data_IF_106749643949
#
_entry.id   IF_106749643949
#
_cell.length_a   1.000
_cell.length_b   1.000
_cell.length_c   1.000
_cell.angle_alpha   90.00
_cell.angle_beta   90.00
_cell.angle_gamma   90.00
#
_symmetry.space_group_name_H-M   'P 1'
#
loop_
_entity.id
_entity.type
_entity.pdbx_description
1 polymer ?
#
# COMPACT_ATOMS: atom_id res chain seq x y z
N UNK A 1 -10.94 -14.27 -9.85
CA UNK A 1 -9.98 -15.32 -8.35
C UNK A 1 -10.15 -14.86 -7.00
N UNK A 2 -10.88 -15.50 -6.49
CA UNK A 2 -11.05 -15.55 -4.83
C UNK A 2 -10.08 -15.61 -4.50
N UNK A 3 -8.89 -14.14 -3.60
CA UNK A 3 -7.83 -14.77 -2.71
C UNK A 3 -8.43 -15.06 -1.46
N UNK A 4 -7.29 -15.86 -0.81
CA UNK A 4 -7.37 -16.07 0.57
C UNK A 4 -7.32 -15.01 1.31
N UNK A 5 -8.34 -15.17 2.63
CA UNK A 5 -8.32 -13.48 3.45
C UNK A 5 -7.27 -13.25 4.49
N UNK A 6 -6.02 -14.21 4.39
CA UNK A 6 -4.55 -13.99 4.76
C UNK A 6 -4.00 -13.26 3.71
N UNK A 7 -4.06 -13.47 2.31
CA UNK A 7 -3.05 -13.13 1.45
C UNK A 7 -3.40 -12.08 1.14
N UNK A 8 -4.90 -11.80 1.09
CA UNK A 8 -5.61 -9.99 0.79
C UNK A 8 -4.77 -9.42 2.13
N UNK A 9 -5.12 -9.43 3.22
CA UNK A 9 -4.44 -8.58 4.27
C UNK A 9 -3.07 -8.62 4.21
N UNK A 10 -2.30 -9.30 3.80
CA UNK A 10 -0.99 -9.20 3.58
C UNK A 10 -0.65 -8.50 2.19
N UNK A 11 -1.13 -8.46 0.82
CA UNK A 11 -1.24 -7.66 0.02
C UNK A 11 -1.19 -6.12 0.49
N UNK A 12 -2.47 -6.17 1.08
CA UNK A 12 -3.24 -4.53 1.67
C UNK A 12 -2.05 -3.89 2.26
N UNK A 13 -1.51 -4.63 3.54
CA UNK A 13 -0.17 -3.86 3.96
C UNK A 13 0.71 -3.63 3.68
N UNK A 14 1.54 -4.90 2.24
CA UNK A 14 2.88 -4.12 1.61
C UNK A 14 2.86 -2.82 0.60
N UNK A 15 1.07 -3.01 0.19
CA UNK A 15 0.62 -1.58 -0.68
C UNK A 15 0.55 -0.08 0.18
N UNK A 16 0.10 -0.42 1.27
CA UNK A 16 -0.27 0.18 2.33
C UNK A 16 1.20 0.98 2.86
N UNK A 17 2.08 -0.03 3.18
CA UNK A 17 3.88 0.14 3.55
C UNK A 17 4.12 0.96 2.52
N UNK A 18 3.78 0.71 0.68
CA UNK A 18 4.70 1.36 -0.37
C UNK A 18 4.44 2.64 -0.28
N UNK A 19 2.78 2.91 -0.22
CA UNK A 19 2.42 4.63 0.19
C UNK A 19 3.01 5.23 1.35
N UNK A 20 3.24 4.80 2.02
CA UNK A 20 3.73 5.43 3.40
C UNK A 20 5.36 5.70 3.24
N UNK A 21 5.78 5.31 2.55
CA UNK A 21 7.34 4.92 2.22
C UNK A 21 7.19 6.21 0.78
N UNK A 22 6.82 5.84 -0.27
CA UNK A 22 7.02 6.62 -1.40
C UNK A 22 5.90 8.11 -1.20
N UNK A 23 4.90 8.06 -0.74
CA UNK A 23 4.11 9.17 -0.99
C UNK A 23 4.50 10.19 0.38
N UNK A 24 4.33 9.41 1.70
CA UNK A 24 4.66 10.03 3.01
C UNK A 24 6.23 10.83 3.41
N UNK A 25 7.24 9.53 3.08
CA UNK A 25 8.47 9.72 2.99
C UNK A 25 9.37 9.98 2.03
N UNK A 26 8.58 10.23 0.41
CA UNK A 26 9.26 11.02 -0.44
C UNK A 26 10.83 9.57 -1.05
N UNK A 27 10.59 8.98 -0.52
CA UNK A 27 11.65 7.80 -0.52
C UNK A 27 11.84 7.39 -2.63
N UNK A 28 13.00 7.43 -2.83
CA UNK A 28 13.23 6.45 -4.24
C UNK A 28 12.57 5.76 -4.01
N UNK A 29 11.91 5.20 -5.64
CA UNK A 29 10.79 3.64 -5.83
C UNK A 29 11.76 2.59 -5.27
N UNK A 30 13.43 2.42 -5.78
CA UNK A 30 13.97 1.12 -5.27
C UNK A 30 14.70 1.54 -4.27
N UNK A 31 14.28 2.59 -3.63
CA UNK A 31 14.58 2.33 -1.90
C UNK A 31 13.06 1.67 -1.20
N UNK A 32 12.02 2.00 -1.55
CA UNK A 32 11.12 1.68 -0.81
C UNK A 32 10.96 0.29 -1.30
N UNK A 33 11.18 -0.50 -2.47
CA UNK A 33 10.91 -1.70 -3.22
C UNK A 33 12.18 -2.37 -1.86
N UNK A 34 13.39 -1.94 -2.01
CA UNK A 34 14.42 -2.66 -0.69
C UNK A 34 13.44 -2.92 0.16
N UNK A 35 13.14 -1.72 0.97
CA UNK A 35 12.28 -1.94 2.44
C UNK A 35 11.56 -2.83 2.56
N UNK A 36 10.92 -2.62 1.54
CA UNK A 36 9.40 -3.81 1.41
C UNK A 36 10.02 -5.36 1.60
N UNK A 37 11.57 -5.80 0.63
CA UNK A 37 11.90 -6.89 0.11
C UNK A 37 12.39 -7.33 1.54
N UNK A 38 13.28 -6.59 2.54
CA UNK A 38 13.35 -6.54 3.44
C UNK A 38 12.10 -7.06 4.96
N UNK A 39 11.27 -6.20 4.72
CA UNK A 39 10.40 -6.09 6.23
C UNK A 39 9.37 -7.53 5.72
N UNK A 40 9.06 -7.45 4.68
CA UNK A 40 8.12 -8.54 4.20
C UNK A 40 8.80 -10.01 3.78
N UNK A 41 10.36 -10.39 4.05
CA UNK A 41 11.01 -11.10 3.56
C UNK A 41 10.63 -12.02 2.36
N UNK A 42 10.04 -10.91 1.31
CA UNK A 42 10.08 -11.62 -0.37
C UNK A 42 10.85 -10.74 -1.14
N UNK A 43 10.49 -11.46 -2.90
CA UNK A 43 11.35 -10.98 -3.52
C UNK A 43 11.12 -9.86 -4.27
N UNK A 44 11.84 -9.04 -4.69
CA UNK A 44 11.25 -7.90 -5.42
C UNK A 44 10.58 -8.00 -7.15
N UNK A 45 10.53 -8.91 -7.56
CA UNK A 45 9.48 -9.93 -8.52
C UNK A 45 8.00 -10.16 -7.95
N UNK A 46 7.98 -10.60 -6.53
CA UNK A 46 7.27 -10.33 -5.68
C UNK A 46 6.33 -9.45 -5.14
N UNK A 47 6.87 -8.17 -4.74
CA UNK A 47 6.82 -6.70 -4.46
C UNK A 47 5.81 -6.27 -5.57
N UNK A 48 6.88 -6.25 -6.56
CA UNK A 48 6.13 -5.58 -7.98
C UNK A 48 4.82 -6.63 -8.74
N UNK A 49 4.55 -7.98 -8.83
CA UNK A 49 3.45 -8.99 -9.13
C UNK A 49 2.47 -7.89 -8.17
N UNK A 50 2.32 -8.09 -6.31
CA UNK A 50 1.67 -7.39 -5.83
C UNK A 50 1.23 -6.05 -5.63
N UNK A 51 2.50 -4.84 -6.13
CA UNK A 51 1.59 -3.77 -6.36
C UNK A 51 1.01 -3.64 -7.31
N UNK A 52 1.32 -4.46 -8.59
CA UNK A 52 0.56 -4.40 -9.69
C UNK A 52 -1.14 -5.47 -9.41
N UNK A 53 -1.28 -5.85 -8.34
CA UNK A 53 -2.61 -6.65 -8.03
C UNK A 53 -3.81 -5.33 -7.78
N UNK A 54 -4.61 -5.33 -8.12
CA UNK A 54 -5.76 -5.09 -7.79
C UNK A 54 -6.64 -5.63 -6.85
N UNK A 55 -6.35 -4.95 -5.77
CA UNK A 55 -7.03 -5.40 -4.45
C UNK A 55 -8.14 -4.57 -3.98
N UNK A 56 -9.69 -5.38 -3.01
CA UNK A 56 -10.24 -4.55 -2.57
C UNK A 56 -9.59 -3.70 -1.55
N UNK A 57 -9.56 -2.13 -1.89
CA UNK A 57 -9.42 -1.40 -0.59
C UNK A 57 -9.68 -1.23 0.35
N UNK A 58 -9.05 -1.57 1.53
CA UNK A 58 -10.26 -1.66 2.63
C UNK A 58 -10.43 -0.40 2.48
N UNK A 59 -12.22 0.13 2.45
CA UNK A 59 -12.75 1.16 2.47
C UNK A 59 -12.18 2.31 3.22
N UNK A 60 -11.56 3.17 3.14
CA UNK A 60 -10.74 4.43 3.93
C UNK A 60 -12.52 4.85 4.06
N UNK A 61 -12.94 4.96 5.15
CA UNK A 61 -14.35 5.73 5.71
C UNK A 61 -13.45 7.10 5.26
N UNK A 62 -14.17 7.37 3.94
CA UNK A 62 -14.25 9.04 3.53
C UNK A 62 -14.38 10.14 4.72
N UNK A 63 -12.97 10.20 5.05
CA UNK A 63 -13.05 11.65 5.80
C UNK A 63 -13.44 12.69 4.39
N UNK A 64 -14.56 12.79 3.35
CA UNK A 64 -14.29 13.84 3.00
C UNK A 64 -14.78 15.34 3.35
N UNK A 65 -14.17 15.59 3.70
CA UNK A 65 -14.46 17.30 3.86
C UNK A 65 -15.86 18.38 4.00
N UNK A 66 -15.63 18.59 4.91
CA UNK A 66 -16.32 19.55 5.21
C UNK A 66 -15.40 21.12 5.52
N UNK A 67 -14.89 21.81 4.04
CA UNK A 67 -15.37 23.68 4.32
C UNK A 67 -16.16 23.71 4.42
N UNK A 68 -16.29 24.54 5.24
CA UNK A 68 -17.63 25.73 5.14
C UNK A 68 -17.42 26.30 7.14
N UNK A 69 -16.86 27.62 7.31
CA UNK A 69 -16.99 29.22 6.24
C UNK A 69 -16.41 29.69 7.24
N UNK A 70 -15.40 30.89 7.16
CA UNK A 70 -14.96 31.61 8.16
C UNK A 70 -16.40 33.00 7.79
N UNK A 71 -16.92 33.54 9.14
CA UNK A 71 -16.59 34.67 9.34
C UNK A 71 -16.87 35.03 10.89
#
# INVERSE_FOLDING_TARGET
>A
MMMRPNTLRKYQRIQQRYRELYDGKRLRHDDVIQHLMDEFFISELTVYRILRTEIPSPKQSDSHEKDSKSD
#
